data_IF_553353798492
#
_entry.id   IF_553353798492
#
_cell.length_a   1.000
_cell.length_b   1.000
_cell.length_c   1.000
_cell.angle_alpha   90.00
_cell.angle_beta   90.00
_cell.angle_gamma   90.00
#
_symmetry.space_group_name_H-M   'P 1'
#
loop_
_entity.id
_entity.type
_entity.pdbx_description
1 polymer ?
#
# COMPACT_ATOMS: atom_id res chain seq x y z
N UNK A 1 10.69 -10.82 -35.38
CA UNK A 1 11.57 -9.31 -35.82
C UNK A 1 12.00 -9.12 -34.70
N UNK A 2 13.85 -8.96 -34.41
CA UNK A 2 13.93 -7.82 -33.44
C UNK A 2 13.91 -6.36 -34.23
N UNK A 3 13.66 -5.10 -33.38
CA UNK A 3 14.46 -4.95 -32.90
C UNK A 3 13.58 -3.01 -32.25
N UNK A 4 13.54 -2.67 -31.77
CA UNK A 4 14.75 -1.92 -30.65
C UNK A 4 14.51 -0.45 -29.96
N UNK A 5 15.23 -0.27 -29.15
CA UNK A 5 15.03 0.94 -28.25
C UNK A 5 15.63 2.05 -28.37
N UNK A 6 14.87 3.03 -28.37
CA UNK A 6 16.24 4.41 -28.00
C UNK A 6 14.77 5.43 -27.18
N UNK A 7 15.45 5.69 -26.53
CA UNK A 7 14.86 7.48 -25.84
C UNK A 7 16.23 7.95 -25.80
N UNK A 8 15.97 9.61 -26.79
CA UNK A 8 17.26 10.24 -27.10
C UNK A 8 17.23 11.32 -25.91
N UNK A 9 17.73 11.43 -25.11
CA UNK A 9 18.38 12.53 -24.07
C UNK A 9 19.20 13.54 -24.71
N UNK A 10 19.02 14.82 -24.27
CA UNK A 10 20.06 15.82 -24.66
C UNK A 10 20.87 15.59 -24.26
N UNK A 11 22.16 15.83 -24.50
CA UNK A 11 23.09 16.49 -23.77
C UNK A 11 23.78 16.84 -24.32
N UNK A 12 24.05 18.37 -23.95
CA UNK A 12 24.91 19.29 -24.39
C UNK A 12 26.31 19.56 -23.76
N UNK A 13 27.60 19.59 -24.58
CA UNK A 13 28.26 19.21 -24.41
C UNK A 13 29.31 20.65 -23.40
N UNK A 14 30.19 20.49 -22.82
CA UNK A 14 31.46 21.45 -22.63
C UNK A 14 32.78 20.61 -22.20
N UNK A 15 33.58 20.28 -23.15
CA UNK A 15 35.09 20.36 -22.79
C UNK A 15 35.53 20.99 -21.93
N UNK A 16 36.62 20.67 -21.10
CA UNK A 16 37.73 20.15 -21.13
C UNK A 16 38.92 19.73 -20.29
N UNK A 17 39.80 19.48 -20.95
CA UNK A 17 41.16 18.64 -20.46
C UNK A 17 41.80 19.36 -19.34
N UNK A 18 42.26 18.80 -18.15
CA UNK A 18 43.63 18.08 -17.81
C UNK A 18 44.41 17.65 -17.01
N UNK A 19 45.48 16.61 -17.49
CA UNK A 19 45.58 15.45 -16.36
C UNK A 19 46.86 16.27 -16.33
N UNK A 20 47.38 16.53 -14.58
CA UNK A 20 48.58 15.98 -14.44
C UNK A 20 48.63 15.35 -12.74
N UNK A 21 49.91 14.60 -12.44
CA UNK A 21 49.88 13.81 -11.52
C UNK A 21 50.85 14.92 -10.34
N UNK A 22 50.46 15.27 -9.34
CA UNK A 22 51.63 15.43 -8.44
C UNK A 22 51.02 15.50 -6.74
N UNK A 23 52.34 14.99 -6.06
CA UNK A 23 52.26 14.28 -4.87
C UNK A 23 52.84 15.18 -4.08
N UNK A 24 52.16 16.22 -3.15
CA UNK A 24 53.54 16.42 -2.04
C UNK A 24 52.35 16.71 -0.60
N UNK A 25 53.68 16.51 0.59
CA UNK A 25 53.41 16.06 1.87
C UNK A 25 52.10 17.22 2.32
N UNK A 26 51.78 16.67 3.61
CA UNK A 26 51.32 17.81 4.46
C UNK A 26 51.81 17.46 5.95
N UNK A 27 52.70 18.61 6.23
CA UNK A 27 52.88 18.55 7.58
C UNK A 27 52.14 19.26 8.01
N UNK A 28 51.84 18.48 9.20
CA UNK A 28 50.93 19.62 10.51
C UNK A 28 51.97 19.60 11.53
N UNK A 29 52.28 21.07 11.70
CA UNK A 29 52.75 21.86 12.75
C UNK A 29 52.89 21.65 14.26
N UNK A 30 53.78 21.17 14.79
CA UNK A 30 54.07 20.67 16.28
C UNK A 30 54.09 21.73 17.04
N UNK A 31 53.18 22.09 17.77
CA UNK A 31 52.18 22.99 18.89
C UNK A 31 53.44 22.82 19.68
N UNK A 32 54.20 23.49 20.13
CA UNK A 32 55.17 23.54 21.48
C UNK A 32 54.79 24.81 22.58
N UNK A 33 54.06 24.04 23.72
CA UNK A 33 53.36 25.00 24.49
C UNK A 33 54.82 23.79 25.70
N UNK A 34 55.84 24.73 25.89
CA UNK A 34 56.71 24.72 26.99
C UNK A 34 56.25 25.39 28.12
N UNK A 35 55.41 24.43 29.27
CA UNK A 35 55.32 25.02 30.35
C UNK A 35 56.71 25.10 31.36
N UNK A 36 57.24 26.87 31.21
CA UNK A 36 58.17 27.07 32.14
C UNK A 36 57.76 27.00 33.84
N UNK A 37 58.43 26.23 34.20
CA UNK A 37 58.46 26.03 35.57
C UNK A 37 59.87 26.60 36.10
N UNK A 38 59.97 27.66 37.15
CA UNK A 38 61.09 28.74 37.55
C UNK A 38 62.13 27.80 38.39
N UNK A 39 63.35 28.44 37.91
CA UNK A 39 63.97 28.15 39.04
C UNK A 39 64.37 29.16 40.02
N UNK A 40 63.92 29.41 41.03
CA UNK A 40 65.21 30.40 41.83
C UNK A 40 65.17 29.48 43.07
N UNK A 41 66.60 29.58 43.33
CA UNK A 41 67.61 29.12 43.99
C UNK A 41 67.86 29.11 45.33
N UNK A 42 67.54 28.31 46.08
CA UNK A 42 68.58 27.75 47.02
C UNK A 42 67.91 28.55 48.65
N UNK A 43 67.24 28.20 49.59
CA UNK A 43 68.30 28.41 51.21
C UNK A 43 67.94 27.31 51.62
N UNK A 44 68.96 26.71 51.99
CA UNK A 44 69.25 25.80 53.31
C UNK A 44 68.41 25.49 54.33
N UNK A 45 68.21 24.61 55.02
CA UNK A 45 68.14 23.98 56.63
C UNK A 45 68.06 22.41 56.54
N UNK A 46 68.89 21.96 57.26
CA UNK A 46 69.10 20.62 57.52
C UNK A 46 67.79 20.47 58.67
N UNK A 47 67.36 19.32 58.40
CA UNK A 47 66.67 18.49 59.49
C UNK A 47 66.25 17.48 59.14
N UNK A 48 67.11 16.44 59.72
CA UNK A 48 66.98 14.82 59.74
C UNK A 48 64.98 14.61 60.49
N UNK A 49 64.65 13.87 59.14
CA UNK A 49 63.25 13.54 60.01
C UNK A 49 63.24 12.25 59.07
N UNK A 50 63.65 10.94 59.67
CA UNK A 50 63.31 9.71 59.53
C UNK A 50 62.23 9.36 58.94
N UNK A 51 61.49 9.46 58.02
CA UNK A 51 60.10 8.96 57.47
C UNK A 51 60.44 8.00 56.57
N UNK A 52 60.17 6.85 56.93
CA UNK A 52 59.90 5.33 56.20
C UNK A 52 59.18 5.79 55.44
N UNK A 53 59.18 5.81 53.78
CA UNK A 53 58.89 5.80 52.68
C UNK A 53 59.10 4.10 52.50
N UNK A 54 58.42 3.42 53.04
CA UNK A 54 57.92 2.37 52.37
C UNK A 54 57.64 2.61 50.67
N UNK A 55 58.77 2.64 49.80
CA UNK A 55 58.81 2.59 48.69
C UNK A 55 58.59 1.15 48.02
N UNK A 56 57.09 0.93 47.76
CA UNK A 56 56.37 0.34 46.74
C UNK A 56 57.17 0.30 45.23
N UNK A 57 58.32 -0.40 45.63
CA UNK A 57 59.01 -0.96 44.26
C UNK A 57 58.26 -1.83 43.56
N UNK A 58 57.40 -1.29 42.98
CA UNK A 58 56.03 -1.48 41.90
C UNK A 58 57.13 -1.88 40.73
N UNK A 59 58.14 -2.96 40.87
CA UNK A 59 58.86 -3.69 39.68
C UNK A 59 58.29 -3.73 39.01
N UNK A 60 58.00 -2.94 37.85
CA UNK A 60 57.12 -3.10 36.43
C UNK A 60 57.55 -3.88 35.93
N UNK A 61 57.68 -5.83 36.31
CA UNK A 61 58.41 -6.47 34.96
C UNK A 61 57.51 -6.44 33.62
N UNK A 62 58.04 -5.96 33.21
CA UNK A 62 57.36 -6.00 31.51
C UNK A 62 57.45 -7.52 30.89
N UNK A 63 56.49 -7.88 31.16
CA UNK A 63 55.91 -9.08 30.30
C UNK A 63 56.15 -8.57 28.56
N UNK A 64 56.60 -9.88 28.33
CA UNK A 64 57.06 -9.70 26.98
C UNK A 64 56.33 -10.83 25.94
N UNK A 65 56.07 -10.58 24.54
CA UNK A 65 55.75 -11.53 23.82
C UNK A 65 53.62 -11.66 24.13
N UNK A 66 52.77 -12.65 23.65
CA UNK A 66 51.75 -12.70 23.83
C UNK A 66 50.79 -12.45 25.37
N UNK A 67 51.62 -12.66 26.36
CA UNK A 67 51.54 -12.31 27.79
C UNK A 67 51.23 -10.59 27.18
N UNK A 68 51.89 -9.92 26.75
CA UNK A 68 51.05 -8.64 26.77
C UNK A 68 50.07 -8.17 25.52
N UNK A 69 49.89 -9.00 24.59
CA UNK A 69 48.79 -8.95 23.53
C UNK A 69 47.29 -9.24 24.53
N UNK A 70 47.68 -10.19 25.34
CA UNK A 70 46.32 -10.46 26.48
C UNK A 70 46.02 -9.57 27.53
N UNK A 71 47.57 -8.68 27.88
CA UNK A 71 46.98 -7.90 28.90
C UNK A 71 46.67 -6.30 28.42
N UNK A 72 47.33 -6.03 27.10
CA UNK A 72 46.57 -5.26 26.01
C UNK A 72 45.46 -5.39 25.82
N UNK A 73 45.23 -6.30 25.46
CA UNK A 73 43.53 -6.65 24.92
C UNK A 73 42.43 -6.55 25.98
N UNK A 74 42.78 -7.30 27.17
CA UNK A 74 42.28 -6.87 28.43
C UNK A 74 42.02 -5.80 29.24
N UNK A 75 43.06 -4.78 28.74
CA UNK A 75 42.96 -3.50 29.24
C UNK A 75 42.09 -2.33 28.45
N UNK A 76 42.30 -2.64 27.08
CA UNK A 76 41.76 -2.12 25.92
C UNK A 76 39.87 -2.31 25.96
N UNK A 77 39.62 -3.89 26.11
CA UNK A 77 38.21 -4.57 26.06
C UNK A 77 37.95 -3.81 27.59
N UNK A 78 38.51 -3.22 28.72
CA UNK A 78 37.70 -2.70 30.09
C UNK A 78 37.36 -1.44 29.78
N UNK A 79 38.52 -0.93 29.34
CA UNK A 79 38.34 0.50 28.59
C UNK A 79 37.38 0.71 27.77
N UNK A 80 37.10 -0.02 27.04
CA UNK A 80 35.56 0.11 25.83
C UNK A 80 34.52 -0.08 26.46
N UNK A 81 34.49 -1.48 27.75
CA UNK A 81 33.48 -1.36 28.39
C UNK A 81 33.41 -0.60 28.77
N UNK A 82 33.95 0.04 30.13
CA UNK A 82 33.39 1.74 30.79
C UNK A 82 33.33 2.56 30.08
N UNK A 83 33.45 2.77 28.21
CA UNK A 83 33.26 3.72 27.79
C UNK A 83 31.29 3.36 27.04
N UNK A 84 31.27 1.95 26.97
CA UNK A 84 29.87 1.50 26.67
C UNK A 84 29.10 1.52 28.48
N UNK A 85 29.56 1.44 29.20
CA UNK A 85 28.74 1.79 30.69
C UNK A 85 28.44 3.55 31.05
N UNK A 86 29.19 4.05 30.40
CA UNK A 86 28.91 5.49 30.10
C UNK A 86 27.74 6.30 29.14
N UNK A 87 27.55 5.58 27.78
CA UNK A 87 26.82 5.93 27.27
C UNK A 87 25.61 4.74 26.67
N UNK A 88 25.45 4.08 27.66
CA UNK A 88 24.15 2.97 27.62
C UNK A 88 23.11 3.58 26.83
N UNK A 89 23.17 4.84 27.37
CA UNK A 89 21.84 5.67 27.16
C UNK A 89 21.53 5.43 25.77
N UNK A 90 22.47 5.75 24.68
CA UNK A 90 22.70 5.82 23.35
C UNK A 90 22.11 4.42 22.62
N UNK A 91 22.74 3.40 23.75
CA UNK A 91 22.40 1.74 22.91
C UNK A 91 20.94 1.95 23.23
N UNK A 92 20.26 2.05 24.66
CA UNK A 92 18.93 1.67 25.21
C UNK A 92 17.76 2.50 23.28
N UNK A 93 18.35 4.07 23.41
CA UNK A 93 17.81 4.82 22.71
C UNK A 93 17.16 3.66 21.22
N UNK A 94 19.01 3.37 20.64
CA UNK A 94 18.54 3.22 19.42
C UNK A 94 17.96 1.21 19.68
N UNK A 95 17.89 0.82 20.52
CA UNK A 95 17.27 -0.50 20.89
C UNK A 95 15.55 -0.02 21.31
N UNK A 96 15.40 1.11 21.86
CA UNK A 96 14.21 1.44 21.83
C UNK A 96 13.62 1.63 20.36
N UNK A 97 13.93 2.63 19.77
CA UNK A 97 13.68 2.60 18.32
C UNK A 97 13.12 1.44 17.35
N UNK A 98 14.09 0.61 17.17
CA UNK A 98 13.95 -0.26 16.85
C UNK A 98 12.78 -1.38 17.18
N UNK A 99 12.74 -1.71 18.57
CA UNK A 99 11.08 -2.10 18.95
C UNK A 99 9.81 -0.88 18.87
N UNK A 100 9.76 -0.15 18.70
CA UNK A 100 9.04 1.05 18.80
C UNK A 100 8.50 0.65 17.20
N UNK A 101 9.23 0.87 16.27
CA UNK A 101 9.17 0.58 14.93
C UNK A 101 8.71 -0.68 14.77
N UNK A 102 9.22 -1.84 14.87
CA UNK A 102 7.86 -3.11 14.86
C UNK A 102 7.02 -3.06 15.51
N UNK A 103 6.85 -2.64 16.59
CA UNK A 103 5.79 -2.75 17.15
C UNK A 103 4.21 -1.95 16.81
N UNK A 104 4.34 -0.46 15.99
CA UNK A 104 4.11 0.22 15.25
C UNK A 104 3.62 -0.59 13.84
N UNK A 105 4.96 -1.47 12.91
CA UNK A 105 4.38 -2.24 12.22
C UNK A 105 3.39 -3.62 12.42
N UNK A 106 3.52 -4.24 13.42
CA UNK A 106 2.57 -5.01 13.58
C UNK A 106 1.49 -4.55 13.83
N UNK A 107 1.19 -3.53 15.30
CA UNK A 107 -0.32 -2.81 15.10
C UNK A 107 -0.92 -2.64 14.07
N UNK A 108 -0.35 -1.82 12.61
CA UNK A 108 -0.91 -1.57 11.61
C UNK A 108 -1.04 -2.70 10.96
N UNK A 109 -0.59 -3.88 10.81
CA UNK A 109 -0.61 -5.23 10.05
C UNK A 109 -1.58 -6.09 10.87
N UNK A 110 -1.92 -5.82 12.19
CA UNK A 110 -3.20 -6.46 12.80
C UNK A 110 -4.39 -5.67 13.36
N UNK A 111 -4.47 -4.39 12.73
CA UNK A 111 -5.07 -2.91 12.86
C UNK A 111 -6.08 -3.05 11.48
N UNK A 112 -4.88 -3.45 10.46
CA UNK A 112 -5.54 -2.94 9.00
C UNK A 112 -6.41 -4.57 7.86
N UNK A 113 -6.86 -4.85 9.33
CA UNK A 113 -7.87 -6.30 8.50
C UNK A 113 -7.24 -6.81 7.13
N UNK A 114 -6.13 -7.16 6.82
CA UNK A 114 -5.34 -7.42 5.54
C UNK A 114 -6.00 -8.95 4.94
N UNK A 115 -6.87 -9.54 5.66
CA UNK A 115 -7.54 -10.85 5.16
C UNK A 115 -9.12 -10.75 5.24
N UNK A 116 -9.62 -9.56 5.34
CA UNK A 116 -11.06 -9.65 4.88
C UNK A 116 -11.44 -9.84 3.25
N UNK A 117 -11.81 -11.30 3.06
CA UNK A 117 -12.30 -11.75 1.90
C UNK A 117 -12.98 -10.30 1.73
N UNK A 118 -13.22 -9.64 -0.18
CA UNK A 118 -13.95 -9.04 -0.37
C UNK A 118 -15.12 -9.19 -0.48
N UNK A 119 -16.17 -8.71 0.01
CA UNK A 119 -17.62 -9.19 0.20
C UNK A 119 -18.03 -9.74 -1.06
N UNK A 120 -18.76 -10.43 -1.20
CA UNK A 120 -19.41 -11.29 -2.22
C UNK A 120 -20.39 -9.97 -2.84
N UNK A 121 -20.49 -9.15 -4.75
CA UNK A 121 -21.08 -9.15 -5.38
C UNK A 121 -22.60 -9.56 -5.31
N UNK A 122 -23.40 -9.29 -4.90
CA UNK A 122 -25.17 -9.76 -5.27
C UNK A 122 -24.49 -8.72 -6.56
N UNK A 123 -25.96 -9.61 -7.64
CA UNK A 123 -26.02 -9.12 -8.90
C UNK A 123 -27.43 -8.64 -8.84
N UNK A 124 -27.69 -7.45 -8.83
CA UNK A 124 -29.06 -6.56 -9.18
C UNK A 124 -29.45 -5.34 -9.26
N UNK A 125 -30.57 -5.31 -10.14
CA UNK A 125 -30.66 -3.92 -10.46
C UNK A 125 -30.46 -2.52 -9.58
N UNK A 126 -31.20 -2.47 -8.06
CA UNK A 126 -30.10 -1.67 -7.33
C UNK A 126 -29.01 -1.20 -7.22
N UNK A 127 -27.93 -2.39 -7.53
CA UNK A 127 -26.29 -1.40 -8.02
C UNK A 127 -26.30 -0.59 -8.72
N UNK A 128 -27.06 -0.16 -9.38
CA UNK A 128 -26.94 0.70 -11.13
C UNK A 128 -27.90 1.82 -10.49
N UNK A 129 -27.52 3.45 -10.72
CA UNK A 129 -27.93 4.21 -10.65
C UNK A 129 -29.64 4.52 -12.02
N UNK A 130 -30.34 4.28 -11.09
CA UNK A 130 -31.73 4.49 -11.99
C UNK A 130 -31.86 3.53 -13.29
N UNK A 131 -31.67 2.16 -12.91
CA UNK A 131 -31.86 1.01 -14.32
C UNK A 131 -33.42 1.24 -14.70
N UNK A 132 -33.47 1.28 -15.77
CA UNK A 132 -34.50 1.47 -17.42
C UNK A 132 -34.79 -0.56 -17.77
N UNK A 133 -35.27 -1.20 -17.21
CA UNK A 133 -35.70 -2.20 -18.11
C UNK A 133 -36.57 -2.14 -18.74
N UNK A 134 -35.97 -2.56 -20.07
CA UNK A 134 -37.13 -2.71 -21.08
C UNK A 134 -37.79 -3.97 -21.69
N UNK A 135 -38.88 -3.86 -21.87
CA UNK A 135 -39.67 -5.21 -22.14
C UNK A 135 -40.83 -4.87 -23.76
N UNK A 136 -40.89 -6.22 -24.28
CA UNK A 136 -42.22 -6.02 -25.24
C UNK A 136 -42.44 -7.74 -25.15
N UNK A 137 -43.87 -7.70 -25.90
CA UNK A 137 -44.77 -8.80 -25.72
C UNK A 137 -45.11 -9.23 -26.84
N UNK A 138 -45.14 -10.25 -27.90
CA UNK A 138 -45.91 -10.56 -28.58
C UNK A 138 -47.29 -10.43 -28.65
N UNK A 139 -47.65 -11.42 -27.35
CA UNK A 139 -49.33 -11.54 -26.38
C UNK A 139 -49.45 -11.14 -25.20
N UNK A 140 -50.42 -10.19 -24.91
CA UNK A 140 -51.02 -9.29 -24.22
C UNK A 140 -50.71 -10.53 -22.75
N UNK A 141 -51.39 -11.27 -23.02
CA UNK A 141 -51.16 -12.27 -22.22
C UNK A 141 -50.77 -13.45 -21.55
N UNK A 142 -49.33 -13.22 -22.43
CA UNK A 142 -48.11 -14.27 -21.84
C UNK A 142 -47.78 -13.78 -20.55
N UNK A 143 -47.56 -15.21 -19.44
CA UNK A 143 -47.71 -15.17 -18.40
C UNK A 143 -46.48 -14.92 -18.22
N UNK A 144 -45.68 -15.35 -18.20
CA UNK A 144 -43.79 -15.28 -18.37
C UNK A 144 -43.76 -13.81 -18.41
N UNK A 145 -44.05 -12.94 -19.12
CA UNK A 145 -44.46 -11.38 -19.18
C UNK A 145 -44.93 -10.54 -18.81
N UNK A 146 -46.54 -11.58 -17.63
CA UNK A 146 -47.05 -10.53 -16.35
C UNK A 146 -46.03 -11.51 -15.35
N UNK A 147 -45.34 -12.30 -15.05
CA UNK A 147 -44.82 -12.58 -14.72
C UNK A 147 -43.71 -11.65 -14.33
N UNK A 148 -42.82 -11.35 -15.26
CA UNK A 148 -41.82 -10.28 -15.15
C UNK A 148 -42.36 -8.88 -14.72
N UNK A 149 -43.24 -8.49 -15.19
CA UNK A 149 -43.64 -7.37 -14.65
C UNK A 149 -44.44 -6.74 -13.63
N UNK A 150 -44.79 -8.04 -13.09
CA UNK A 150 -45.31 -8.18 -11.30
C UNK A 150 -43.83 -8.09 -10.60
N UNK A 151 -42.85 -8.77 -10.66
CA UNK A 151 -41.34 -8.82 -10.09
C UNK A 151 -40.84 -6.93 -10.23
N UNK A 152 -40.66 -6.72 -11.20
CA UNK A 152 -40.59 -5.08 -11.64
C UNK A 152 -41.11 -4.68 -10.77
N UNK A 153 -42.65 -4.09 -11.06
CA UNK A 153 -43.52 -3.47 -10.17
C UNK A 153 -43.02 -3.58 -8.19
N UNK A 154 -42.84 -5.08 -7.87
CA UNK A 154 -43.19 -5.47 -6.54
C UNK A 154 -41.13 -4.85 -5.75
N UNK A 155 -40.31 -4.51 -6.72
CA UNK A 155 -39.05 -3.99 -6.82
C UNK A 155 -38.85 -2.76 -6.79
N UNK A 156 -40.30 -1.92 -6.94
CA UNK A 156 -40.15 -0.46 -8.01
C UNK A 156 -39.16 -0.37 -8.59
N UNK A 157 -38.71 -0.77 -9.48
CA UNK A 157 -37.84 -0.94 -10.47
C UNK A 157 -38.64 0.25 -12.05
N UNK A 158 -37.96 0.61 -12.33
CA UNK A 158 -38.20 1.36 -13.06
C UNK A 158 -38.12 0.76 -14.61
N UNK A 159 -39.36 0.24 -15.68
CA UNK A 159 -39.61 -0.36 -16.81
C UNK A 159 -40.53 0.42 -17.51
N UNK A 160 -40.22 0.03 -18.88
CA UNK A 160 -40.48 0.57 -19.88
C UNK A 160 -41.30 -1.20 -20.76
N UNK A 161 -42.76 -0.43 -21.29
CA UNK A 161 -43.31 -1.90 -21.99
C UNK A 161 -43.56 -0.89 -23.40
N UNK A 162 -42.45 -1.77 -24.72
CA UNK A 162 -42.74 -1.46 -25.43
C UNK A 162 -44.06 -1.89 -26.60
N UNK A 163 -44.90 -2.86 -25.65
CA UNK A 163 -45.51 -3.77 -26.35
C UNK A 163 -45.16 -5.09 -27.41
N UNK A 164 -45.59 -4.78 -28.46
CA UNK A 164 -45.82 -5.02 -30.00
C UNK A 164 -44.45 -4.44 -30.97
N UNK A 165 -43.31 -5.21 -31.23
CA UNK A 165 -42.29 -4.23 -32.01
C UNK A 165 -40.75 -5.17 -31.73
N UNK A 166 -40.13 -5.09 -32.49
CA UNK A 166 -38.66 -5.46 -32.79
C UNK A 166 -37.92 -4.11 -31.57
N UNK A 167 -37.83 -4.77 -30.64
CA UNK A 167 -37.02 -4.67 -29.29
C UNK A 167 -35.11 -3.98 -29.65
N UNK A 168 -34.63 -4.28 -30.61
CA UNK A 168 -34.02 -4.03 -31.55
C UNK A 168 -33.84 -2.28 -32.62
N UNK A 169 -35.18 -2.37 -32.90
CA UNK A 169 -35.73 -0.96 -33.53
C UNK A 169 -35.89 -0.27 -32.58
N UNK A 170 -36.89 0.03 -31.47
CA UNK A 170 -37.15 0.59 -30.71
C UNK A 170 -36.11 1.24 -29.91
N UNK A 171 -34.90 0.10 -29.59
CA UNK A 171 -33.60 0.15 -28.59
C UNK A 171 -33.03 1.32 -29.96
N UNK A 172 -32.59 0.60 -30.95
CA UNK A 172 -31.88 2.28 -31.87
C UNK A 172 -32.12 3.38 -31.61
N UNK A 173 -33.73 3.54 -31.89
CA UNK A 173 -34.82 4.68 -31.95
C UNK A 173 -33.94 5.70 -30.88
N UNK A 174 -34.04 4.69 -29.70
CA UNK A 174 -33.91 5.84 -28.02
C UNK A 174 -32.21 6.10 -27.58
N UNK A 175 -31.68 5.25 -28.44
CA UNK A 175 -29.91 5.49 -28.36
C UNK A 175 -30.15 6.92 -29.02
N UNK A 176 -30.53 6.98 -30.71
CA UNK A 176 -30.45 8.26 -31.26
C UNK A 176 -30.83 9.51 -30.60
N UNK A 177 -31.83 9.18 -30.05
CA UNK A 177 -32.20 10.34 -28.67
C UNK A 177 -31.59 10.88 -27.84
N UNK A 178 -31.33 9.25 -27.59
CA UNK A 178 -30.09 10.10 -26.11
C UNK A 178 -29.27 8.61 -25.66
N UNK A 179 -27.84 8.78 -26.52
CA UNK A 179 -27.19 7.58 -25.89
C UNK A 179 -26.71 7.61 -24.85
N UNK A 180 -26.17 8.61 -24.18
CA UNK A 180 -25.72 8.82 -23.22
C UNK A 180 -26.89 7.87 -21.97
N UNK A 181 -27.64 8.43 -21.98
CA UNK A 181 -28.89 7.85 -21.07
C UNK A 181 -29.29 6.17 -21.14
N UNK A 182 -29.07 6.10 -22.56
CA UNK A 182 -28.87 4.35 -22.59
C UNK A 182 -27.89 3.74 -22.07
N UNK A 183 -26.46 4.52 -22.70
CA UNK A 183 -25.75 3.79 -22.15
C UNK A 183 -25.75 3.24 -20.44
N UNK A 184 -26.02 4.53 -19.52
CA UNK A 184 -25.93 4.45 -17.94
C UNK A 184 -27.21 3.79 -17.43
N UNK A 185 -28.47 4.14 -18.04
CA UNK A 185 -29.81 3.64 -17.54
C UNK A 185 -30.09 2.56 -17.73
N UNK A 186 -29.69 2.27 -19.45
CA UNK A 186 -30.73 0.51 -19.78
C UNK A 186 -29.68 -0.50 -19.94
N UNK A 187 -30.21 -0.79 -18.67
CA UNK A 187 -28.80 -1.85 -18.17
C UNK A 187 -29.77 -3.79 -18.75
N UNK A 188 -30.96 -3.70 -18.63
CA UNK A 188 -31.35 -5.38 -19.13
C UNK A 188 -33.03 -4.94 -19.83
N UNK A 189 -33.23 -5.95 -20.36
CA UNK A 189 -34.40 -5.75 -21.40
C UNK A 189 -34.87 -7.29 -21.68
N UNK A 190 -35.98 -7.64 -21.87
CA UNK A 190 -36.43 -8.94 -22.36
C UNK A 190 -37.76 -8.80 -23.54
N UNK A 191 -37.83 -9.69 -23.94
CA UNK A 191 -38.76 -10.00 -25.36
C UNK A 191 -39.45 -11.06 -24.96
N UNK A 192 -40.74 -11.43 -25.23
CA UNK A 192 -41.78 -12.52 -24.99
C UNK A 192 -42.25 -12.89 -26.06
N UNK A 193 -42.04 -13.72 -26.64
CA UNK A 193 -42.62 -14.28 -27.69
C UNK A 193 -43.26 -14.93 -27.44
N UNK A 194 -43.77 -16.05 -28.44
CA UNK A 194 -44.81 -17.50 -27.89
C UNK A 194 -43.89 -18.74 -27.48
N UNK A 195 -43.11 -18.75 -28.02
CA UNK A 195 -42.41 -19.58 -27.94
C UNK A 195 -40.78 -19.86 -27.35
N UNK A 196 -40.47 -18.43 -27.32
CA UNK A 196 -39.29 -18.43 -27.34
C UNK A 196 -39.27 -16.75 -26.36
N UNK A 197 -38.11 -16.66 -25.42
CA UNK A 197 -38.10 -16.02 -24.56
C UNK A 197 -36.47 -15.40 -24.58
N UNK A 198 -36.77 -13.92 -25.47
CA UNK A 198 -34.95 -13.05 -25.54
C UNK A 198 -34.41 -12.22 -24.09
N UNK A 199 -33.89 -12.59 -23.96
CA UNK A 199 -33.05 -11.77 -23.05
C UNK A 199 -31.93 -10.77 -23.40
N UNK A 200 -32.08 -9.50 -23.60
CA UNK A 200 -30.94 -8.79 -23.62
C UNK A 200 -30.45 -7.56 -22.76
N UNK A 201 -29.18 -7.53 -23.48
CA UNK A 201 -28.20 -7.00 -21.73
C UNK A 201 -27.29 -6.01 -22.74
N UNK A 202 -26.78 -4.90 -21.66
CA UNK A 202 -26.02 -3.91 -21.95
C UNK A 202 -24.97 -3.98 -22.09
N UNK A 203 -23.75 -4.42 -22.65
CA UNK A 203 -22.74 -4.49 -23.06
C UNK A 203 -21.74 -3.66 -21.99
N UNK A 204 -22.18 -2.71 -21.71
CA UNK A 204 -21.42 -1.34 -21.33
C UNK A 204 -20.73 -2.04 -19.56
N UNK A 205 -22.14 -2.57 -18.78
CA UNK A 205 -21.94 -2.72 -17.20
C UNK A 205 -21.44 -4.88 -17.55
N UNK A 206 -20.51 -4.88 -16.76
CA UNK A 206 -19.88 -6.54 -16.75
C UNK A 206 -20.48 -7.25 -16.60
N UNK A 207 -21.71 -7.09 -15.34
CA UNK A 207 -22.76 -7.73 -14.56
C UNK A 207 -23.97 -7.69 -14.84
N UNK A 208 -24.23 -7.05 -16.14
CA UNK A 208 -25.57 -6.91 -17.05
C UNK A 208 -26.11 -8.23 -17.43
N UNK A 209 -25.16 -9.24 -17.84
CA UNK A 209 -25.44 -10.61 -19.04
C UNK A 209 -25.97 -11.37 -17.80
N UNK A 210 -25.24 -11.84 -16.48
CA UNK A 210 -25.80 -12.50 -15.52
C UNK A 210 -27.09 -12.02 -15.24
N UNK A 211 -27.24 -10.71 -15.17
CA UNK A 211 -28.52 -9.90 -14.21
C UNK A 211 -29.18 -10.27 -15.13
N UNK A 212 -29.53 -10.03 -16.52
CA UNK A 212 -30.66 -10.13 -17.70
C UNK A 212 -31.61 -11.57 -17.23
N UNK A 213 -30.30 -12.80 -17.95
CA UNK A 213 -31.21 -13.57 -17.35
C UNK A 213 -31.27 -14.13 -16.08
N UNK A 214 -30.71 -13.82 -14.63
CA UNK A 214 -31.42 -13.90 -13.41
C UNK A 214 -32.74 -13.49 -13.37
N UNK A 215 -33.25 -12.20 -14.30
CA UNK A 215 -34.23 -11.83 -14.15
C UNK A 215 -35.45 -13.17 -15.40
N UNK A 216 -35.15 -12.85 -16.16
CA UNK A 216 -36.19 -14.03 -17.15
C UNK A 216 -36.15 -15.27 -16.13
N UNK A 217 -35.12 -15.93 -15.72
CA UNK A 217 -35.27 -17.15 -15.17
C UNK A 217 -36.23 -17.07 -13.50
N UNK A 218 -36.28 -15.65 -13.35
CA UNK A 218 -37.20 -15.89 -11.81
C UNK A 218 -38.76 -15.32 -12.31
N UNK A 219 -38.68 -14.48 -13.34
CA UNK A 219 -39.85 -14.50 -14.03
C UNK A 219 -40.78 -15.64 -14.69
N UNK A 220 -39.74 -16.90 -15.16
CA UNK A 220 -40.35 -18.24 -15.77
C UNK A 220 -40.41 -18.78 -14.41
N UNK A 221 -39.73 -18.73 -13.40
CA UNK A 221 -39.94 -19.68 -12.36
C UNK A 221 -41.01 -19.23 -11.01
N UNK A 222 -41.36 -18.06 -11.20
CA UNK A 222 -42.48 -17.40 -10.34
C UNK A 222 -43.61 -18.26 -11.15
N UNK A 223 -43.20 -18.15 -12.70
CA UNK A 223 -44.71 -18.28 -13.28
C UNK A 223 -45.02 -19.87 -13.38
N UNK A 224 -44.08 -20.74 -13.40
CA UNK A 224 -44.34 -22.30 -13.68
C UNK A 224 -44.24 -23.11 -11.89
N UNK A 225 -43.39 -22.43 -11.17
CA UNK A 225 -43.54 -22.94 -9.99
C UNK A 225 -43.93 -21.96 -8.70
N UNK A 226 -43.83 -21.23 -8.44
CA UNK A 226 -44.72 -20.09 -7.12
C UNK A 226 -43.96 -18.55 -7.11
N UNK A 227 -44.72 -18.35 -6.94
CA UNK A 227 -44.19 -16.13 -6.71
C UNK A 227 -43.36 -16.32 -5.60
N UNK A 228 -43.06 -17.23 -4.73
CA UNK A 228 -42.27 -17.43 -3.67
C UNK A 228 -40.44 -17.98 -3.61
N UNK A 229 -40.58 -18.69 -5.32
CA UNK A 229 -39.54 -19.22 -5.63
C UNK A 229 -38.50 -18.10 -6.51
N UNK A 230 -36.87 -17.61 -6.23
CA UNK A 230 -36.31 -16.81 -7.08
C UNK A 230 -34.52 -17.48 -6.97
N UNK A 231 -34.10 -17.15 -8.30
CA UNK A 231 -33.00 -17.40 -7.93
C UNK A 231 -32.27 -16.03 -7.93
N UNK A 232 -30.45 -16.12 -7.33
CA UNK A 232 -30.16 -14.80 -6.84
C UNK A 232 -28.80 -15.54 -7.57
N UNK A 233 -27.61 -14.26 -8.66
CA UNK A 233 -26.51 -14.50 -8.63
C UNK A 233 -25.58 -13.70 -8.20
N UNK A 234 -24.36 -14.29 -7.44
CA UNK A 234 -23.40 -13.80 -6.83
C UNK A 234 -21.86 -14.22 -7.49
N UNK A 235 -21.55 -12.93 -7.62
CA UNK A 235 -19.89 -12.79 -8.28
C UNK A 235 -19.21 -12.33 -7.04
N UNK A 236 -18.46 -14.06 -6.61
CA UNK A 236 -17.30 -13.95 -5.97
C UNK A 236 -16.20 -13.33 -6.09
N UNK A 237 -15.09 -12.75 -5.31
CA UNK A 237 -13.73 -11.92 -5.43
C UNK A 237 -12.81 -13.05 -6.09
N UNK A 238 -12.17 -13.15 -6.60
CA UNK A 238 -10.77 -13.70 -6.21
C UNK A 238 -10.10 -13.46 -4.68
N UNK A 239 -9.70 -14.81 -4.37
CA UNK A 239 -8.73 -14.70 -4.04
C UNK A 239 -7.39 -13.91 -3.39
N UNK A 240 -7.57 -13.05 -2.95
CA UNK A 240 -6.06 -12.42 -2.71
C UNK A 240 -4.36 -13.00 -3.12
N UNK A 241 -3.87 -13.12 -4.06
CA UNK A 241 -2.42 -13.22 -4.21
C UNK A 241 -1.32 -12.58 -3.31
N UNK A 242 -0.41 -12.81 -2.72
CA UNK A 242 0.40 -12.61 -1.98
C UNK A 242 1.23 -11.50 -2.24
N UNK A 243 1.11 -11.29 -3.80
CA UNK A 243 1.69 -10.16 -4.57
C UNK A 243 0.86 -8.95 -4.41
N UNK A 244 -0.57 -9.02 -4.52
CA UNK A 244 -1.83 -8.09 -4.30
C UNK A 244 -1.53 -7.57 -2.82
N UNK A 245 -1.65 -8.48 -1.86
CA UNK A 245 -1.43 -8.27 -0.20
C UNK A 245 -0.16 -7.59 -0.14
N UNK A 246 0.55 -7.26 -0.73
CA UNK A 246 1.82 -6.51 -0.56
C UNK A 246 1.32 -5.16 -1.37
N UNK A 247 1.04 -4.85 -2.70
CA UNK A 247 0.45 -3.71 -2.91
C UNK A 247 -0.28 -3.31 -2.72
N UNK A 248 -1.21 -3.89 -1.52
CA UNK A 248 -2.39 -3.07 -0.41
C UNK A 248 -1.81 -2.53 -0.01
N UNK A 249 -0.48 -2.92 0.94
CA UNK A 249 -0.28 -2.50 1.90
C UNK A 249 0.42 -1.61 1.58
N UNK A 250 0.96 -1.12 0.51
CA UNK A 250 1.89 0.11 -0.33
C UNK A 250 0.41 1.31 -0.52
N UNK A 251 -0.48 1.10 -1.29
CA UNK A 251 -1.72 1.60 -1.52
C UNK A 251 -1.60 2.59 -0.28
N UNK A 252 -2.11 1.84 1.28
CA UNK A 252 -2.52 1.83 2.26
C UNK A 252 -1.46 2.95 3.00
N UNK A 253 0.01 3.13 3.04
CA UNK A 253 0.51 3.66 3.25
C UNK A 253 0.90 4.98 2.62
N UNK A 254 0.46 5.03 1.23
CA UNK A 254 0.69 6.53 0.31
C UNK A 254 -0.92 7.16 0.56
N UNK A 255 -1.71 6.43 0.84
CA UNK A 255 -2.81 7.73 0.82
C UNK A 255 -2.55 8.08 2.61
N UNK A 256 -2.50 7.61 3.37
CA UNK A 256 -1.94 8.47 4.75
C UNK A 256 -0.89 9.02 5.05
N UNK A 257 -0.02 9.57 3.57
CA UNK A 257 0.63 10.18 3.30
C UNK A 257 0.16 11.44 2.86
N UNK A 258 -0.87 11.07 1.55
CA UNK A 258 -1.71 12.41 1.29
C UNK A 258 -2.30 12.90 1.99
N UNK A 259 -2.79 12.31 2.94
CA UNK A 259 -4.08 12.76 4.15
C UNK A 259 -3.23 13.55 4.83
N UNK A 260 -2.29 13.45 5.43
CA UNK A 260 -1.23 14.43 6.23
C UNK A 260 -0.96 15.70 5.33
N UNK A 261 -0.98 15.70 3.98
CA UNK A 261 -0.36 16.89 3.47
C UNK A 261 -1.96 17.43 2.97
N UNK A 262 -2.53 16.91 2.87
CA UNK A 262 -3.85 17.84 2.80
C UNK A 262 -4.41 18.75 3.57
N UNK A 263 -4.30 18.05 4.83
CA UNK A 263 -4.34 19.00 6.21
C UNK A 263 -3.10 20.00 6.35
N UNK A 264 -2.20 20.52 5.65
CA UNK A 264 -0.89 21.26 6.18
C UNK A 264 -1.50 22.51 5.17
N UNK A 265 -2.79 22.60 4.13
CA UNK A 265 -2.86 23.60 2.98
C UNK A 265 -3.75 24.21 3.81
N UNK A 266 -4.64 23.84 4.84
CA UNK A 266 -5.84 25.06 5.54
C UNK A 266 -5.48 25.96 6.56
N UNK A 267 -4.18 25.64 6.85
CA UNK A 267 -3.74 26.59 7.51
C UNK A 267 -2.78 27.89 7.56
N UNK A 268 -3.01 28.31 6.29
CA UNK A 268 -2.33 29.63 6.41
C UNK A 268 -3.29 30.49 5.87
#
# INVERSE_FOLDING_TARGET
MKVGASHDEKVNSDSNQNIIHERQSLVNGHENKSFLISNASTETLNNNLEVSETKLTMEKQLLSGWQLWRNQFTAMFLKYSLSILRSWLLYVIHNLIAVSFLALTIVVVRNKGFNDELPKLKVDLNAYNDPITVLTRTNVNNVYAKSYIDMLKSNENAYINWENGDMSIKMRNETERNPGGVRVRYITGASFENNDIYAYFNNDPYHSPPLSLQMVFNAILKAEVSTKHSIQMFNHPLPFSAITKVSLIDLATSNFSKCTLSSHHILK
#
